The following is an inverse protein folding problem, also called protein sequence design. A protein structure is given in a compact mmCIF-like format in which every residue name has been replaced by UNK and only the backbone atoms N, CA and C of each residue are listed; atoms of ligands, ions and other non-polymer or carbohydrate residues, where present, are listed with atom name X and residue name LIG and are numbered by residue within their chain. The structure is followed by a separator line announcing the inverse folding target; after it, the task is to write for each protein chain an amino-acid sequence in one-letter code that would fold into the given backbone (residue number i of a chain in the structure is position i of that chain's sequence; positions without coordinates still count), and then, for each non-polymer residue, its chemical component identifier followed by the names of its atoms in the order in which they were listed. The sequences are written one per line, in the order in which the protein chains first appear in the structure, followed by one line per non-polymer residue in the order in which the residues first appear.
data_IF_942322729514
#
_entry.id   IF_942322729514
#
_cell.length_a   1.000
_cell.length_b   1.000
_cell.length_c   1.000
_cell.angle_alpha   90.00
_cell.angle_beta   90.00
_cell.angle_gamma   90.00
#
_symmetry.space_group_name_H-M   'P 1'
#
loop_
_entity.id
_entity.type
_entity.pdbx_description
1 polymer ?
#
# COMPACT_ATOMS: atom_id res chain seq x y z
N UNK A 1 -60.22 -0.54 12.33
CA UNK A 1 -59.09 0.05 11.10
C UNK A 1 -58.09 0.30 11.53
N UNK A 2 -56.97 -0.68 12.12
CA UNK A 2 -55.63 -0.22 13.24
C UNK A 2 -55.07 -1.22 13.10
N UNK A 3 -53.88 -1.45 12.68
CA UNK A 3 -52.69 -2.55 12.59
C UNK A 3 -51.32 -1.61 12.23
N UNK A 4 -50.82 -0.85 13.73
CA UNK A 4 -49.41 -0.54 13.12
C UNK A 4 -48.32 -1.21 12.54
N UNK A 5 -47.67 -0.42 11.78
CA UNK A 5 -46.67 -0.69 11.03
C UNK A 5 -45.41 -1.03 12.50
N UNK A 6 -44.98 -2.36 12.91
CA UNK A 6 -44.10 -3.18 13.96
C UNK A 6 -42.93 -3.03 13.07
N UNK A 7 -42.18 -1.99 13.49
CA UNK A 7 -40.33 -2.82 13.75
C UNK A 7 -39.37 -2.08 12.37
N UNK A 8 -39.57 -0.29 12.40
CA UNK A 8 -38.05 -0.50 12.41
C UNK A 8 -37.16 0.05 12.79
N UNK A 9 -36.57 -1.47 13.08
CA UNK A 9 -35.21 -1.70 13.88
C UNK A 9 -34.47 -0.72 13.15
N UNK A 10 -33.80 0.19 14.38
CA UNK A 10 -32.85 1.48 14.01
C UNK A 10 -31.48 1.11 13.06
N UNK A 11 -31.99 1.09 11.69
CA UNK A 11 -30.51 1.07 10.74
C UNK A 11 -29.72 1.61 11.59
N UNK A 12 -28.97 1.86 12.07
CA UNK A 12 -27.67 1.96 12.74
C UNK A 12 -26.93 2.20 11.97
N UNK A 13 -26.82 3.08 10.71
CA UNK A 13 -26.30 3.15 9.50
C UNK A 13 -24.41 3.15 10.07
N UNK A 14 -23.62 2.14 10.46
CA UNK A 14 -22.96 1.97 10.50
C UNK A 14 -21.68 3.07 9.90
N UNK A 15 -21.36 4.18 10.19
CA UNK A 15 -20.11 4.84 9.00
C UNK A 15 -18.93 3.73 8.97
N UNK A 16 -18.45 3.76 7.81
CA UNK A 16 -17.23 3.04 7.53
C UNK A 16 -16.06 4.28 8.15
N UNK A 17 -15.07 3.95 9.09
CA UNK A 17 -14.16 4.31 10.09
C UNK A 17 -12.96 4.34 9.50
N UNK A 18 -12.73 5.92 9.52
CA UNK A 18 -11.47 5.89 8.84
C UNK A 18 -10.17 4.80 9.07
N UNK A 19 -9.08 4.40 8.96
CA UNK A 19 -7.61 3.95 8.94
C UNK A 19 -6.88 4.94 8.51
N UNK A 20 -5.49 4.74 9.47
CA UNK A 20 -3.99 5.09 9.11
C UNK A 20 -3.30 3.87 9.39
N UNK A 21 -2.20 3.91 8.69
CA UNK A 21 -1.46 3.14 9.12
C UNK A 21 -0.02 3.75 9.68
N UNK A 22 -0.05 4.73 9.75
CA UNK A 22 1.19 5.57 10.16
C UNK A 22 1.67 5.73 8.81
N UNK A 23 3.36 5.65 8.99
CA UNK A 23 4.95 6.27 8.25
C UNK A 23 5.01 4.59 8.36
N UNK A 24 5.33 3.95 7.34
CA UNK A 24 5.93 2.14 6.87
C UNK A 24 7.06 2.77 6.47
N UNK A 25 8.34 2.40 6.80
CA UNK A 25 9.33 2.22 6.12
C UNK A 25 10.01 1.28 5.40
N UNK A 26 10.04 1.58 3.83
CA UNK A 26 10.69 0.69 3.11
C UNK A 26 11.70 -0.07 3.17
N UNK A 27 11.92 -1.43 3.35
CA UNK A 27 12.98 -2.05 3.97
C UNK A 27 13.83 -1.60 2.73
N UNK A 28 14.91 -0.69 2.58
CA UNK A 28 16.07 -0.47 1.35
C UNK A 28 17.35 -1.33 1.82
N UNK A 29 17.76 -1.82 0.43
CA UNK A 29 19.01 -2.59 0.84
C UNK A 29 20.16 -1.53 -0.14
N UNK A 30 21.17 -1.38 0.32
CA UNK A 30 22.10 -0.47 -0.43
C UNK A 30 23.07 -1.10 -0.70
N UNK A 31 23.78 -1.16 -2.13
CA UNK A 31 24.55 -1.55 -3.19
C UNK A 31 24.85 -1.28 -4.19
N UNK A 32 23.59 -1.04 -5.11
CA UNK A 32 23.87 -0.44 -6.51
C UNK A 32 22.22 -0.21 -7.02
N UNK A 33 22.33 0.58 -7.73
CA UNK A 33 20.78 1.11 -8.75
C UNK A 33 20.15 -0.06 -9.11
N UNK A 34 19.21 0.10 -8.86
CA UNK A 34 18.04 -0.80 -9.23
C UNK A 34 17.67 -0.34 -10.33
N UNK A 35 17.53 -1.91 -11.44
CA UNK A 35 16.65 -1.59 -12.44
C UNK A 35 15.63 -1.63 -12.51
N UNK A 36 14.58 -1.06 -14.15
CA UNK A 36 13.18 -0.85 -13.74
C UNK A 36 12.40 -2.38 -13.77
N UNK A 37 11.14 -2.74 -12.61
CA UNK A 37 10.62 -3.57 -12.49
C UNK A 37 11.36 -4.90 -11.56
N UNK A 38 12.43 -4.15 -10.92
CA UNK A 38 12.67 -4.99 -9.51
C UNK A 38 11.96 -4.70 -8.41
N UNK A 39 12.43 -5.83 -7.48
CA UNK A 39 11.88 -5.71 -5.84
C UNK A 39 13.16 -4.86 -5.01
N UNK A 40 12.51 -4.26 -4.41
CA UNK A 40 12.76 -3.31 -3.04
C UNK A 40 13.17 -3.96 -2.19
N UNK A 41 13.75 -4.51 -1.32
CA UNK A 41 13.84 -5.03 0.29
C UNK A 41 13.87 -6.48 -0.02
N UNK A 42 13.80 -6.94 -1.07
CA UNK A 42 13.72 -8.64 -1.20
C UNK A 42 12.78 -9.24 -0.19
N UNK A 43 11.51 -8.36 0.16
CA UNK A 43 10.66 -9.22 0.88
C UNK A 43 9.32 -8.43 1.12
N UNK A 44 8.51 -8.26 0.71
CA UNK A 44 7.35 -7.65 1.14
C UNK A 44 7.14 -7.39 2.12
N UNK A 45 7.11 -6.15 2.87
CA UNK A 45 6.66 -5.59 3.91
C UNK A 45 5.43 -5.35 5.12
N UNK A 46 4.95 -5.25 5.86
CA UNK A 46 3.49 -5.51 6.49
C UNK A 46 3.17 -3.96 6.51
N UNK A 47 1.73 -3.61 5.99
CA UNK A 47 0.94 -2.32 6.55
C UNK A 47 0.85 -2.67 7.96
N UNK A 48 1.28 -3.18 8.96
CA UNK A 48 0.59 -2.85 10.22
C UNK A 48 -0.70 -3.27 10.26
N UNK A 49 -1.17 -3.08 11.21
CA UNK A 49 -3.01 -3.72 11.38
C UNK A 49 -3.95 -2.70 10.62
N UNK A 50 -4.54 -2.93 10.05
CA UNK A 50 -6.02 -2.38 9.08
C UNK A 50 -6.78 -3.03 9.22
N UNK A 51 -8.11 -2.83 8.96
CA UNK A 51 -9.58 -3.25 8.70
C UNK A 51 -8.90 -4.56 8.15
N UNK A 52 -9.87 -5.81 8.47
CA UNK A 52 -10.22 -6.61 7.94
C UNK A 52 -10.24 -7.15 6.30
N UNK A 53 -11.03 -5.82 5.99
CA UNK A 53 -12.36 -5.33 4.78
C UNK A 53 -12.07 -3.87 4.52
N UNK A 54 -11.77 -2.94 3.54
CA UNK A 54 -11.90 -1.68 3.16
C UNK A 54 -11.64 -1.12 1.88
N UNK A 55 -11.25 -0.17 2.00
CA UNK A 55 -10.71 1.00 0.80
C UNK A 55 -9.61 1.93 1.49
N UNK A 56 -9.02 1.90 0.67
CA UNK A 56 -7.63 2.57 0.66
C UNK A 56 -8.13 3.82 -0.62
N UNK A 57 -7.85 4.78 0.21
CA UNK A 57 -8.52 6.21 -0.91
C UNK A 57 -7.09 6.83 -0.71
N UNK A 58 -6.34 7.22 -0.19
CA UNK A 58 -5.13 8.05 -0.49
C UNK A 58 -3.88 7.50 -0.14
N UNK A 59 -2.63 7.13 -0.94
CA UNK A 59 -1.29 7.15 -0.10
C UNK A 59 -0.27 8.16 -0.57
N UNK A 60 0.64 8.24 0.44
CA UNK A 60 1.22 9.14 0.93
C UNK A 60 2.84 8.51 0.82
N UNK A 61 3.75 9.02 -0.36
CA UNK A 61 5.07 8.64 -0.21
C UNK A 61 5.92 10.02 0.53
N UNK A 62 7.10 9.31 1.38
CA UNK A 62 7.93 10.51 1.41
C UNK A 62 9.28 10.02 0.88
N UNK A 63 10.28 10.41 0.21
CA UNK A 63 11.51 9.93 -0.35
C UNK A 63 12.83 10.75 0.04
N UNK A 64 13.14 10.94 0.87
CA UNK A 64 14.50 11.28 1.35
C UNK A 64 15.79 11.88 0.32
N UNK A 65 15.76 10.85 -0.31
CA UNK A 65 16.61 10.74 -1.08
C UNK A 65 16.41 11.80 -2.61
N UNK A 66 15.13 11.98 -3.04
CA UNK A 66 14.83 12.84 -4.28
C UNK A 66 14.89 11.64 -5.49
N UNK A 67 14.85 10.47 -5.47
CA UNK A 67 14.77 9.35 -6.88
C UNK A 67 13.81 10.34 -7.43
N UNK A 68 12.79 10.24 -6.37
CA UNK A 68 11.06 10.87 -7.41
C UNK A 68 10.86 9.79 -8.09
N UNK A 69 10.75 8.55 -8.59
CA UNK A 69 10.72 7.69 -9.45
C UNK A 69 9.10 6.99 -9.43
N UNK A 70 8.74 6.70 -10.71
CA UNK A 70 7.78 5.72 -10.20
C UNK A 70 7.71 4.85 -9.92
N UNK A 71 6.72 3.88 -9.51
CA UNK A 71 6.75 2.55 -8.88
C UNK A 71 5.50 1.75 -8.63
N UNK A 72 5.17 0.75 -8.51
CA UNK A 72 4.19 0.05 -8.08
C UNK A 72 4.01 -0.52 -6.91
N UNK A 73 3.16 -0.20 -6.02
CA UNK A 73 3.30 -1.33 -4.94
C UNK A 73 2.09 -2.37 -4.69
N UNK A 74 2.65 -3.61 -4.99
CA UNK A 74 2.02 -4.55 -4.89
C UNK A 74 1.56 -5.24 -3.98
N UNK A 75 0.43 -5.61 -4.22
CA UNK A 75 0.01 -6.00 -2.53
C UNK A 75 -0.86 -7.37 -2.33
N UNK A 76 -0.38 -8.09 -1.66
CA UNK A 76 -0.49 -9.21 -1.02
C UNK A 76 -1.46 -9.54 0.47
N UNK A 77 -2.13 -9.99 0.30
CA UNK A 77 -3.28 -10.51 1.27
C UNK A 77 -2.22 -11.65 2.71
N UNK A 78 -1.42 -12.23 2.37
CA UNK A 78 -0.62 -13.44 2.74
C UNK A 78 0.95 -12.84 2.06
N UNK A 79 1.76 -13.96 2.99
CA UNK A 79 3.44 -13.79 2.44
C UNK A 79 3.11 -14.50 1.00
N UNK A 80 4.62 -14.01 0.12
CA UNK A 80 4.75 -14.64 -0.81
C UNK A 80 5.93 -15.23 -0.54
N UNK A 81 6.20 -16.32 -1.33
CA UNK A 81 8.02 -16.24 -2.25
C UNK A 81 8.92 -14.95 -2.27
N UNK A 82 9.98 -15.17 -1.57
CA UNK A 82 10.82 -13.65 -2.03
C UNK A 82 11.22 -13.31 -3.41
N UNK A 83 11.54 -12.72 -3.51
CA UNK A 83 12.23 -12.52 -4.57
C UNK A 83 13.14 -11.51 -4.07
N UNK A 84 14.43 -11.70 -4.56
CA UNK A 84 15.79 -11.21 -3.85
C UNK A 84 15.49 -9.23 -4.01
N UNK A 85 16.20 -8.63 -3.40
CA UNK A 85 16.40 -7.28 -3.44
C UNK A 85 17.26 -6.91 -4.69
N UNK A 86 17.03 -6.05 -5.35
CA UNK A 86 17.66 -5.83 -6.81
C UNK A 86 17.59 -6.97 -7.75
N UNK A 87 16.48 -7.60 -7.91
CA UNK A 87 16.24 -8.90 -8.76
C UNK A 87 14.58 -8.45 -9.14
N UNK A 88 14.44 -9.08 -10.79
CA UNK A 88 13.04 -9.13 -11.34
C UNK A 88 11.90 -9.27 -10.26
N UNK A 89 10.93 -8.43 -10.24
CA UNK A 89 9.89 -8.98 -9.46
C UNK A 89 8.87 -9.93 -10.18
N UNK A 90 9.56 -11.15 -9.84
CA UNK A 90 9.06 -12.60 -10.51
C UNK A 90 7.77 -13.16 -9.31
N UNK A 91 6.69 -13.18 -8.98
CA UNK A 91 5.93 -13.83 -8.32
C UNK A 91 5.74 -15.02 -8.52
N UNK A 92 5.78 -16.27 -8.30
CA UNK A 92 5.34 -17.41 -8.62
C UNK A 92 3.63 -17.50 -8.82
N UNK A 93 3.54 -18.42 -9.78
CA UNK A 93 1.85 -18.38 -9.93
C UNK A 93 1.09 -18.47 -8.94
N UNK A 94 1.52 -19.97 -7.81
CA UNK A 94 0.77 -19.97 -6.86
C UNK A 94 0.86 -18.74 -6.31
N UNK A 95 1.60 -18.13 -5.55
CA UNK A 95 1.32 -16.57 -4.97
C UNK A 95 1.11 -15.67 -5.52
N UNK A 96 0.70 -15.21 -6.56
CA UNK A 96 -0.09 -14.47 -7.63
C UNK A 96 -2.03 -14.75 -7.20
N UNK A 97 -1.88 -15.67 -6.72
CA UNK A 97 -3.25 -15.85 -6.13
C UNK A 97 -3.95 -15.51 -4.69
N UNK A 98 -2.89 -14.58 -3.66
CA UNK A 98 -2.52 -14.14 -3.12
C UNK A 98 -2.66 -12.36 -3.38
N UNK A 99 -2.48 -11.98 -4.38
CA UNK A 99 -2.26 -10.38 -4.25
C UNK A 99 -3.69 -10.46 -4.85
N UNK A 100 -3.70 -9.59 -3.68
CA UNK A 100 -5.26 -8.44 -4.18
C UNK A 100 -4.86 -7.25 -4.87
N UNK A 101 -3.93 -7.11 -5.07
CA UNK A 101 -3.64 -5.90 -6.30
C UNK A 101 -2.15 -5.04 -6.28
N UNK A 102 -2.63 -4.28 -6.99
CA UNK A 102 -1.06 -2.76 -7.44
C UNK A 102 -1.86 -1.60 -7.37
N UNK A 103 -0.54 -0.89 -7.05
CA UNK A 103 -0.83 0.53 -7.14
C UNK A 103 0.29 0.99 -7.59
N UNK A 104 -0.24 2.27 -9.03
CA UNK A 104 1.01 2.46 -9.30
C UNK A 104 0.97 3.96 -8.68
N UNK A 105 2.26 4.46 -8.28
CA UNK A 105 2.50 6.01 -8.25
C UNK A 105 3.35 6.67 -9.02
N UNK A 106 3.53 7.49 -10.08
CA UNK A 106 4.19 8.03 -11.03
C UNK A 106 5.14 9.31 -10.33
N UNK A 107 5.74 9.34 -11.54
CA UNK A 107 7.04 10.70 -11.15
C UNK A 107 6.05 12.10 -10.70
N UNK A 108 4.94 12.05 -11.60
CA UNK A 108 4.04 13.65 -11.83
C UNK A 108 3.23 13.71 -9.93
N UNK A 109 3.12 12.75 -9.35
CA UNK A 109 2.54 12.76 -8.14
C UNK A 109 3.40 12.93 -6.99
N UNK A 110 4.92 13.28 -7.39
CA UNK A 110 5.31 13.71 -6.54
C UNK A 110 6.07 15.94 -6.75
N UNK A 111 5.97 16.12 -5.33
CA UNK A 111 6.58 17.30 -4.84
C UNK A 111 7.68 17.29 -4.79
N UNK A 112 8.83 18.29 -5.64
CA UNK A 112 10.01 18.09 -5.10
C UNK A 112 10.45 19.61 -3.94
N UNK A 113 11.02 18.70 -3.01
CA UNK A 113 11.95 20.07 -2.10
C UNK A 113 13.33 19.72 -2.28
N UNK A 114 13.71 21.36 -1.17
CA UNK A 114 15.16 21.27 -1.51
C UNK A 114 16.10 19.43 -1.07
N UNK A 115 15.40 18.75 -0.53
CA UNK A 115 16.56 17.75 -0.04
C UNK A 115 15.99 16.39 -0.01
N UNK A 116 14.18 16.44 -0.20
CA UNK A 116 13.47 15.43 -0.26
C UNK A 116 12.34 15.68 -1.01
N UNK A 117 11.52 14.77 -1.62
CA UNK A 117 10.18 14.72 -2.61
C UNK A 117 9.00 13.90 -1.36
N UNK A 118 7.99 14.30 -2.14
CA UNK A 118 6.94 13.88 -1.42
C UNK A 118 5.44 13.69 -2.06
N UNK A 119 4.71 12.60 -2.26
CA UNK A 119 3.94 12.34 -3.29
C UNK A 119 2.53 11.83 -2.10
N UNK A 120 1.31 12.64 -2.88
CA UNK A 120 -0.05 12.10 -2.27
C UNK A 120 -0.56 11.69 -3.21
N UNK A 121 -1.09 10.84 -3.74
CA UNK A 121 -2.04 10.21 -4.27
C UNK A 121 -3.45 9.66 -3.91
N UNK A 122 -4.17 10.98 -4.02
CA UNK A 122 -5.67 10.71 -3.69
C UNK A 122 -6.58 9.71 -4.72
N UNK A 123 -7.56 9.65 -4.50
CA UNK A 123 -8.94 9.33 -4.70
C UNK A 123 -8.57 7.97 -5.61
N UNK A 124 -7.67 7.11 -4.77
CA UNK A 124 -7.00 5.54 -5.13
C UNK A 124 -8.37 4.57 -5.22
N UNK A 125 -9.00 4.84 -4.18
CA UNK A 125 -10.65 4.13 -4.30
C UNK A 125 -10.31 2.54 -4.40
N UNK A 126 -8.78 1.58 -4.02
CA UNK A 126 -8.86 0.54 -3.95
C UNK A 126 -9.45 -0.28 -2.68
N UNK A 127 -10.51 -1.19 -2.96
CA UNK A 127 -11.21 -1.85 -2.12
C UNK A 127 -10.11 -3.11 -2.36
N UNK A 128 -10.18 -3.41 -0.54
CA UNK A 128 -9.58 -4.91 -0.33
C UNK A 128 -10.22 -5.71 0.92
N UNK A 129 -9.56 -6.92 1.08
CA UNK A 129 -9.57 -7.88 1.73
C UNK A 129 -8.61 -8.14 2.60
N UNK A 130 -8.19 -7.73 3.63
CA UNK A 130 -7.07 -8.43 4.23
C UNK A 130 -7.08 -9.48 5.64
N UNK A 131 -7.43 -11.12 5.12
CA UNK A 131 -8.08 -11.37 6.27
C UNK A 131 -7.18 -11.49 7.77
N UNK A 132 -5.87 -11.62 8.03
CA UNK A 132 -5.29 -11.35 9.33
C UNK A 132 -4.95 -10.11 9.70
N UNK A 133 -5.75 -9.07 9.52
CA UNK A 133 -5.93 -7.72 9.25
C UNK A 133 -4.60 -6.94 9.47
N UNK A 134 -4.19 -7.19 8.40
CA UNK A 134 -2.37 -6.84 7.90
C UNK A 134 -2.63 -7.09 6.05
N UNK A 135 -1.57 -6.09 5.47
CA UNK A 135 -1.38 -6.69 3.81
C UNK A 135 0.21 -6.07 4.00
N UNK A 136 0.36 -7.25 2.81
CA UNK A 136 1.98 -6.84 2.55
C UNK A 136 2.24 -6.44 1.36
N UNK A 137 3.14 -5.50 1.36
CA UNK A 137 3.29 -4.52 0.63
C UNK A 137 5.02 -4.75 -0.38
N UNK A 138 4.67 -4.79 -1.53
CA UNK A 138 6.31 -5.10 -1.98
C UNK A 138 6.49 -3.98 -3.27
N UNK A 139 7.46 -3.14 -2.80
CA UNK A 139 7.42 -1.82 -3.68
C UNK A 139 8.56 -2.38 -4.95
N UNK A 140 7.99 -2.27 -6.15
CA UNK A 140 8.78 -2.67 -7.44
C UNK A 140 8.85 -1.01 -8.31
N UNK A 141 10.01 -0.94 -8.88
CA UNK A 141 11.05 0.07 -9.35
C UNK A 141 9.99 0.31 -10.74
N UNK A 142 9.73 1.59 -11.29
CA UNK A 142 9.09 1.97 -12.32
C UNK A 142 10.44 3.13 -13.18
N UNK A 143 11.88 2.44 -13.13
CA UNK A 143 13.23 3.32 -13.41
C UNK A 143 14.22 3.14 -12.53
N UNK A 144 15.15 3.68 -12.51
CA UNK A 144 16.96 3.09 -11.95
C UNK A 144 16.92 3.65 -10.85
N UNK A 145 15.74 3.59 -9.61
CA UNK A 145 16.69 4.48 -8.46
C UNK A 145 17.99 3.93 -8.21
N UNK A 146 18.56 4.90 -7.30
CA UNK A 146 20.04 4.64 -6.81
C UNK A 146 19.62 5.32 -4.65
N UNK A 147 18.88 4.42 -4.45
CA UNK A 147 18.61 5.25 -3.03
C UNK A 147 19.72 5.08 -1.80
N UNK A 148 20.49 5.98 -1.51
CA UNK A 148 21.54 6.27 -0.72
C UNK A 148 21.21 5.72 0.89
N UNK A 149 22.71 5.48 1.22
CA UNK A 149 22.63 4.54 2.62
C UNK A 149 22.11 5.45 3.27
N UNK A 150 21.52 5.21 4.10
CA UNK A 150 20.63 6.46 5.63
C UNK A 150 20.15 6.83 4.90
N UNK A 151 19.47 7.17 3.76
CA UNK A 151 17.70 7.55 3.84
C UNK A 151 16.85 6.76 3.82
N UNK A 152 15.49 7.81 3.88
CA UNK A 152 14.27 7.39 4.22
C UNK A 152 13.93 7.33 3.21
N UNK A 153 13.07 5.88 3.17
CA UNK A 153 11.37 6.14 1.83
C UNK A 153 10.42 5.38 2.88
N UNK A 154 9.13 5.87 2.92
CA UNK A 154 8.13 6.05 3.41
C UNK A 154 7.22 6.01 3.18
N UNK A 155 6.43 5.53 3.17
CA UNK A 155 5.14 5.11 2.59
C UNK A 155 3.81 5.20 3.78
N UNK A 156 2.45 5.62 3.43
CA UNK A 156 1.55 5.77 4.51
C UNK A 156 0.04 5.41 3.41
N UNK A 157 -1.06 4.55 4.06
CA UNK A 157 -2.22 4.16 3.75
C UNK A 157 -2.56 4.94 4.34
N UNK A 158 -4.21 5.69 3.88
CA UNK A 158 -4.96 6.22 4.17
C UNK A 158 -6.54 5.80 3.64
N UNK A 159 -7.45 5.36 4.25
CA UNK A 159 -8.84 5.09 3.88
C UNK A 159 -10.15 4.88 5.00
N UNK A 160 -10.69 3.88 4.65
CA UNK A 160 -12.35 3.55 5.25
C UNK A 160 -12.04 2.26 5.33
N UNK A 161 -12.41 1.56 6.70
CA UNK A 161 -13.41 0.27 6.92
C UNK A 161 -14.67 -0.18 6.11
N UNK A 162 -14.54 -0.98 5.51
CA UNK A 162 -15.71 -1.85 5.09
C UNK A 162 -16.47 -1.91 5.50
N UNK A 163 -18.22 -1.99 5.44
CA UNK A 163 -19.05 -2.76 6.09
C UNK A 163 -18.87 -3.95 6.38
N UNK A 164 -18.26 -4.41 7.50
CA UNK A 164 -18.22 -5.86 7.65
C UNK A 164 -19.56 -5.21 9.30
N UNK A 165 -20.97 -5.86 8.44
CA UNK A 165 -21.81 -6.58 9.73
C UNK A 165 -20.95 -7.60 11.03
N UNK A 166 -21.01 -7.08 11.82
CA UNK A 166 -20.34 -7.89 12.98
C UNK A 166 -21.07 -9.55 12.70
#
# INVERSE_FOLDING_TARGET
MSWFITGIKNLVRIRPEPFDTGWLTVPLVTGAAYATGEAVGGQPFSTGAIPKKGTINTIMVMDEDKEELACDLAIFDRLITATADQAAFDVKPEDMLSQVGSILITNADYVTYANSSYATVPNVGYQYTAPEGLLLIQWVTRGVPNFATGKLLVVRFLGYSGHGGK
#
